data_IF_942152375752
#
_entry.id   IF_942152375752
#
_cell.length_a   1.000
_cell.length_b   1.000
_cell.length_c   1.000
_cell.angle_alpha   90.00
_cell.angle_beta   90.00
_cell.angle_gamma   90.00
#
_symmetry.space_group_name_H-M   'P 1'
#
loop_
_entity.id
_entity.type
_entity.pdbx_description
1 polymer ?
#
# COMPACT_ATOMS: atom_id res chain seq x y z
N UNK A 1 4.83 -11.38 -25.37
CA UNK A 1 5.99 -10.86 -25.34
C UNK A 1 5.65 -9.42 -24.27
N UNK A 2 5.52 -8.96 -23.33
CA UNK A 2 5.27 -7.95 -23.19
C UNK A 2 6.33 -7.12 -22.21
N UNK A 3 6.40 -5.76 -23.71
CA UNK A 3 7.80 -4.58 -23.40
C UNK A 3 7.56 -3.33 -22.46
N UNK A 4 8.48 -3.02 -21.66
CA UNK A 4 8.57 -1.73 -20.85
C UNK A 4 7.23 -0.88 -20.59
N UNK A 5 6.79 -1.18 -20.00
CA UNK A 5 5.81 -0.05 -19.03
C UNK A 5 6.82 1.12 -18.43
N UNK A 6 7.03 2.21 -19.14
CA UNK A 6 7.74 3.53 -18.48
C UNK A 6 7.68 3.51 -17.28
N UNK A 7 8.42 3.53 -16.41
CA UNK A 7 8.37 3.47 -15.19
C UNK A 7 7.86 5.48 -14.41
N UNK A 8 7.05 5.54 -14.87
CA UNK A 8 6.26 6.46 -13.77
C UNK A 8 5.21 5.41 -12.72
N UNK A 9 5.85 5.08 -11.30
CA UNK A 9 5.49 3.89 -10.65
C UNK A 9 4.31 4.69 -10.02
N UNK A 10 3.08 4.04 -10.69
CA UNK A 10 1.86 4.74 -9.57
C UNK A 10 2.21 4.92 -8.05
N UNK A 11 1.48 5.97 -7.78
CA UNK A 11 1.97 6.37 -6.07
C UNK A 11 0.95 4.88 -5.43
N UNK A 12 -0.03 4.70 -5.95
CA UNK A 12 -1.12 3.36 -5.13
C UNK A 12 0.10 2.29 -5.30
N UNK A 13 0.79 1.63 -6.17
CA UNK A 13 2.11 0.57 -6.60
C UNK A 13 3.38 1.16 -5.25
N UNK A 14 3.38 2.46 -4.97
CA UNK A 14 4.37 2.43 -4.24
C UNK A 14 3.87 2.38 -2.67
N UNK A 15 2.18 2.78 -2.39
CA UNK A 15 2.44 2.47 -1.35
C UNK A 15 2.11 1.18 -0.72
N UNK A 16 1.72 0.10 -1.66
CA UNK A 16 1.81 -1.52 -2.03
C UNK A 16 3.15 -2.07 -1.46
N UNK A 17 4.18 -1.67 -2.21
CA UNK A 17 5.40 -2.14 -1.87
C UNK A 17 6.25 -2.06 -0.56
N UNK A 18 5.78 -0.26 -0.03
CA UNK A 18 6.28 0.47 1.04
C UNK A 18 5.27 -0.82 2.25
N UNK A 19 4.31 -0.73 2.10
CA UNK A 19 3.31 -1.75 3.34
C UNK A 19 3.93 -3.44 3.10
N UNK A 20 3.86 -3.80 2.19
CA UNK A 20 4.50 -5.25 1.91
C UNK A 20 5.92 -5.30 2.41
N UNK A 21 6.79 -4.05 2.30
CA UNK A 21 7.99 -4.58 2.61
C UNK A 21 8.07 -4.20 4.44
N UNK A 22 6.81 -3.33 5.08
CA UNK A 22 7.02 -3.08 5.85
C UNK A 22 6.56 -4.75 6.78
N UNK A 23 5.64 -5.40 6.07
CA UNK A 23 5.08 -6.74 6.74
C UNK A 23 6.18 -7.52 6.63
N UNK A 24 7.17 -7.85 5.57
CA UNK A 24 8.18 -8.30 4.98
C UNK A 24 9.57 -8.20 6.08
N UNK A 25 9.49 -7.21 6.74
CA UNK A 25 10.85 -6.89 7.47
C UNK A 25 10.38 -6.79 8.93
N UNK A 26 8.90 -7.19 9.54
CA UNK A 26 8.17 -7.52 10.43
C UNK A 26 8.17 -6.32 11.28
N UNK A 27 8.21 -5.27 10.62
CA UNK A 27 7.62 -4.03 10.98
C UNK A 27 6.00 -4.00 11.68
N UNK A 28 5.50 -4.73 10.58
CA UNK A 28 3.81 -5.00 10.99
C UNK A 28 3.32 -6.49 10.96
N UNK A 29 3.20 -6.57 11.94
CA UNK A 29 2.86 -8.51 12.08
C UNK A 29 1.25 -8.56 11.87
N UNK A 30 1.19 -9.91 10.64
CA UNK A 30 -0.39 -10.21 10.65
C UNK A 30 -1.35 -10.09 11.88
N UNK A 31 -2.34 -9.74 11.57
CA UNK A 31 -3.72 -8.88 12.88
C UNK A 31 -2.86 -7.81 13.47
N UNK A 32 -1.96 -7.15 13.16
CA UNK A 32 -1.84 -6.05 13.75
C UNK A 32 -2.63 -4.37 13.09
N UNK A 33 -2.93 -3.62 13.92
CA UNK A 33 -4.07 -2.47 12.81
C UNK A 33 -3.11 -1.86 12.45
N UNK A 34 -3.43 -1.73 11.27
CA UNK A 34 -2.80 0.12 10.68
C UNK A 34 -3.19 1.08 10.99
N UNK A 35 -2.70 2.06 11.04
CA UNK A 35 -2.63 3.53 11.86
C UNK A 35 -4.24 3.70 10.76
N UNK A 36 -5.18 4.67 10.81
CA UNK A 36 -6.65 4.81 10.88
C UNK A 36 -6.41 5.50 9.21
N UNK A 37 -7.01 5.16 8.48
CA UNK A 37 -7.29 6.06 7.01
C UNK A 37 -6.69 7.62 6.91
N UNK A 38 -7.55 8.46 8.14
CA UNK A 38 -6.72 9.51 8.22
C UNK A 38 -4.79 10.11 8.25
N UNK A 39 -4.98 9.10 9.25
CA UNK A 39 -3.43 9.08 9.49
C UNK A 39 -2.69 8.85 8.24
N UNK A 40 -3.07 7.39 7.49
CA UNK A 40 -1.89 7.04 6.51
C UNK A 40 -2.05 8.11 5.65
N UNK A 41 -3.11 8.83 5.27
CA UNK A 41 -3.61 10.11 3.96
C UNK A 41 -2.32 10.86 4.64
N UNK A 42 -2.61 11.28 5.72
CA UNK A 42 -1.34 12.74 6.22
C UNK A 42 0.11 11.71 5.58
N UNK A 43 0.24 10.61 6.29
CA UNK A 43 1.76 10.31 5.85
C UNK A 43 2.33 9.65 4.95
N UNK A 44 1.35 9.35 4.35
CA UNK A 44 1.84 9.03 2.52
C UNK A 44 1.29 10.72 1.63
N UNK A 45 0.88 11.61 1.98
CA UNK A 45 0.75 12.67 1.49
C UNK A 45 -0.29 12.44 0.11
N UNK A 46 -1.50 11.82 -0.02
CA UNK A 46 -2.21 11.03 -0.81
C UNK A 46 -3.06 11.35 -0.87
N UNK A 47 -4.45 11.41 -1.65
CA UNK A 47 -6.15 11.27 -1.29
C UNK A 47 -6.53 10.34 -0.75
N UNK A 48 -7.81 10.48 -0.10
CA UNK A 48 -8.38 9.22 0.62
C UNK A 48 -8.83 8.07 -0.65
N UNK A 49 -9.17 8.60 -1.91
CA UNK A 49 -9.48 7.55 -3.02
C UNK A 49 -7.85 6.81 -3.55
N UNK A 50 -6.92 7.28 -3.80
CA UNK A 50 -5.56 6.87 -3.64
C UNK A 50 -5.25 5.88 -2.78
N UNK A 51 -5.64 6.06 -1.42
CA UNK A 51 -5.21 5.38 -0.41
C UNK A 51 -6.10 4.16 -0.70
N UNK A 52 -7.95 4.17 -0.42
CA UNK A 52 -8.47 3.43 -0.42
C UNK A 52 -8.13 2.34 -1.96
N UNK A 53 -7.80 2.65 -2.74
CA UNK A 53 -7.33 1.97 -4.00
C UNK A 53 -5.79 0.63 -3.45
N UNK A 54 -5.12 1.44 -3.14
CA UNK A 54 -3.93 0.82 -2.35
C UNK A 54 -3.94 0.15 -1.23
N UNK A 55 -5.47 0.25 0.15
CA UNK A 55 -5.55 -0.86 0.44
C UNK A 55 -6.51 -1.87 0.05
N UNK A 56 -7.46 -1.48 -0.72
CA UNK A 56 -8.18 -2.60 -1.73
C UNK A 56 -7.24 -3.70 -2.04
N UNK A 57 -6.00 -3.21 -2.85
CA UNK A 57 -5.08 -4.10 -3.70
C UNK A 57 -4.65 -4.70 -2.52
N UNK A 58 -3.82 -4.37 -1.39
CA UNK A 58 -3.07 -5.21 -0.36
C UNK A 58 -4.29 -6.28 0.33
N UNK A 59 -5.67 -5.58 0.51
CA UNK A 59 -6.70 -6.98 1.54
C UNK A 59 -6.57 -8.02 0.25
N UNK A 60 -6.98 -7.73 -1.03
CA UNK A 60 -7.30 -8.65 -2.40
C UNK A 60 -5.70 -9.46 -2.53
N UNK A 61 -4.66 -8.93 -2.03
CA UNK A 61 -3.16 -9.98 -1.90
C UNK A 61 -2.84 -10.50 -0.54
N UNK A 62 -4.20 -10.49 0.41
CA UNK A 62 -4.36 -10.63 1.60
C UNK A 62 -3.67 -10.30 2.53
N UNK A 63 -2.79 -9.39 1.98
CA UNK A 63 -1.46 -8.28 2.72
C UNK A 63 -2.04 -7.48 4.54
N UNK A 64 -3.83 -7.15 4.19
CA UNK A 64 -4.14 -6.63 5.36
C UNK A 64 -5.92 -7.41 5.29
N UNK A 65 -6.27 -6.63 6.38
CA UNK A 65 -7.88 -6.89 6.69
C UNK A 65 -8.41 -5.31 7.33
#
# INVERSE_FOLDING_TARGET
MFDSAKKNEKITDVIISQVRDAILSGQLKPGDRLASEKELVNQFGVSKATLREALRALEVMGLVE
#
